data_IF_404313026328
#
_entry.id   IF_404313026328
#
_cell.length_a   1.000
_cell.length_b   1.000
_cell.length_c   1.000
_cell.angle_alpha   90.00
_cell.angle_beta   90.00
_cell.angle_gamma   90.00
#
_symmetry.space_group_name_H-M   'P 1'
#
loop_
_entity.id
_entity.type
_entity.pdbx_description
1 polymer ?
#
# COMPACT_ATOMS: atom_id res chain seq x y z
N UNK A 1 0.68 -11.06 -19.20
CA UNK A 1 0.03 -10.97 -17.38
C UNK A 1 0.86 -12.06 -16.32
N UNK A 2 1.37 -12.10 -15.51
CA UNK A 2 2.07 -12.66 -14.43
C UNK A 2 0.96 -13.62 -13.54
N UNK A 3 1.41 -15.14 -13.75
CA UNK A 3 0.52 -16.03 -12.71
C UNK A 3 0.14 -15.42 -11.48
N UNK A 4 -1.25 -15.39 -10.86
CA UNK A 4 -1.83 -15.36 -9.04
C UNK A 4 -0.33 -16.05 -8.20
N UNK A 5 0.06 -16.93 -8.55
CA UNK A 5 0.69 -17.66 -7.78
C UNK A 5 1.66 -17.25 -7.88
N UNK A 6 2.60 -16.34 -8.89
CA UNK A 6 4.39 -15.68 -8.71
C UNK A 6 4.43 -15.39 -7.30
N UNK A 7 5.71 -15.90 -7.03
CA UNK A 7 5.82 -15.34 -5.91
C UNK A 7 7.09 -14.89 -5.83
N UNK A 8 6.70 -13.54 -5.65
CA UNK A 8 7.63 -12.31 -5.66
C UNK A 8 9.14 -12.27 -4.45
N UNK A 9 10.47 -11.73 -4.39
CA UNK A 9 11.03 -11.65 -3.36
C UNK A 9 10.77 -10.58 -2.22
N UNK A 10 11.11 -10.02 -0.91
CA UNK A 10 11.30 -9.09 -0.35
C UNK A 10 11.55 -7.73 -1.26
N UNK A 11 12.15 -7.83 -2.38
CA UNK A 11 12.42 -6.66 -2.97
C UNK A 11 11.52 -6.21 -4.27
N UNK A 12 11.22 -7.24 -5.34
CA UNK A 12 10.41 -7.22 -6.19
C UNK A 12 9.13 -6.67 -5.40
N UNK A 13 8.33 -7.05 -4.39
CA UNK A 13 7.01 -6.90 -3.92
C UNK A 13 7.28 -5.08 -3.17
N UNK A 14 8.55 -5.27 -2.43
CA UNK A 14 8.69 -3.38 -1.90
C UNK A 14 8.28 -2.43 -3.33
N UNK A 15 9.36 -2.76 -4.45
CA UNK A 15 9.21 -1.86 -5.51
C UNK A 15 7.47 -1.79 -6.05
N UNK A 16 7.08 -3.01 -6.28
CA UNK A 16 5.49 -3.23 -6.44
C UNK A 16 4.92 -2.33 -5.88
N UNK A 17 4.94 -2.07 -5.02
CA UNK A 17 3.66 -1.83 -3.62
C UNK A 17 4.49 0.14 -3.24
N UNK A 18 5.34 0.12 -4.05
CA UNK A 18 6.36 1.58 -4.16
C UNK A 18 6.62 2.01 -2.57
N UNK A 19 7.19 0.81 -1.58
CA UNK A 19 7.78 1.26 -0.50
C UNK A 19 9.08 0.76 -0.06
N UNK A 20 9.43 1.09 0.62
CA UNK A 20 11.20 0.82 1.15
C UNK A 20 11.03 -0.94 1.26
N UNK A 21 11.74 -1.84 1.52
CA UNK A 21 11.44 -3.36 1.99
C UNK A 21 11.58 -3.32 3.39
N UNK A 22 12.71 -2.72 4.20
CA UNK A 22 12.25 -2.24 5.59
C UNK A 22 10.62 -2.26 5.96
N UNK A 23 10.28 -1.42 5.34
CA UNK A 23 9.10 -1.53 6.12
C UNK A 23 7.62 -2.53 5.61
N UNK A 24 8.37 -2.91 4.21
CA UNK A 24 7.40 -4.07 3.97
C UNK A 24 7.58 -5.60 4.86
N UNK A 25 8.94 -5.30 4.94
CA UNK A 25 9.18 -6.58 6.16
C UNK A 25 8.57 -6.40 7.02
N UNK A 26 8.58 -5.07 8.06
CA UNK A 26 7.53 -4.93 9.00
C UNK A 26 6.39 -5.26 8.70
N UNK A 27 5.51 -5.13 8.10
CA UNK A 27 4.73 -5.62 7.51
C UNK A 27 4.00 -6.91 7.56
N UNK A 28 4.92 -7.94 6.76
CA UNK A 28 5.09 -9.32 7.04
C UNK A 28 5.58 -9.73 8.21
N UNK A 29 6.02 -9.68 9.02
CA UNK A 29 6.40 -9.62 10.49
C UNK A 29 5.12 -9.83 11.79
N UNK A 30 4.37 -8.28 11.00
CA UNK A 30 2.93 -8.48 11.63
C UNK A 30 1.98 -9.07 11.44
N UNK A 31 1.98 -9.83 10.17
CA UNK A 31 1.23 -10.62 9.71
C UNK A 31 -0.01 -9.95 8.72
N UNK A 32 0.77 -8.68 8.41
CA UNK A 32 -0.50 -7.81 7.47
C UNK A 32 -0.73 -8.44 6.01
N UNK A 33 0.46 -9.00 5.63
CA UNK A 33 0.99 -9.68 4.47
C UNK A 33 0.91 -10.66 4.20
N UNK A 34 0.66 -12.04 3.87
CA UNK A 34 1.03 -13.06 3.87
C UNK A 34 2.20 -13.32 3.00
N UNK A 35 3.22 -14.20 3.73
CA UNK A 35 4.44 -15.02 3.41
C UNK A 35 4.50 -15.70 3.58
N UNK A 36 5.33 -16.77 2.71
CA UNK A 36 6.42 -18.22 2.95
C UNK A 36 7.56 -17.88 2.87
N UNK A 37 8.54 -19.47 3.41
CA UNK A 37 9.66 -19.19 3.17
C UNK A 37 9.76 -20.47 1.90
N UNK A 38 10.75 -19.95 1.13
CA UNK A 38 11.63 -20.64 0.02
C UNK A 38 12.70 -20.91 0.53
N UNK A 39 13.46 -22.07 0.75
CA UNK A 39 14.38 -21.91 1.76
C UNK A 39 14.60 -21.68 2.93
N UNK A 40 15.82 -20.52 2.86
CA UNK A 40 16.13 -19.25 3.89
C UNK A 40 15.37 -18.33 3.23
N UNK A 41 14.84 -18.28 2.49
CA UNK A 41 14.08 -16.65 1.46
C UNK A 41 12.51 -16.38 1.96
N UNK A 42 12.34 -15.29 2.33
CA UNK A 42 10.35 -15.21 2.09
C UNK A 42 10.13 -15.04 0.81
N UNK A 43 8.97 -15.41 0.66
CA UNK A 43 8.56 -14.89 -0.49
C UNK A 43 6.99 -14.68 -0.16
N UNK A 44 6.53 -13.59 -1.51
CA UNK A 44 5.23 -13.15 -0.99
C UNK A 44 4.55 -13.13 -2.65
N UNK A 45 3.24 -14.30 -2.40
CA UNK A 45 2.61 -14.40 -3.53
C UNK A 45 1.83 -12.80 -4.08
N UNK A 46 1.69 -13.15 -5.82
CA UNK A 46 1.14 -11.55 -6.53
C UNK A 46 -0.70 -11.56 -5.67
N UNK A 47 -0.89 -12.68 -5.72
CA UNK A 47 -2.33 -12.51 -5.23
C UNK A 47 -2.44 -11.42 -3.72
N UNK A 48 -1.46 -11.84 -2.90
CA UNK A 48 -1.84 -11.76 -1.44
C UNK A 48 -1.53 -9.70 -1.53
N UNK A 49 -0.09 -9.54 -2.67
CA UNK A 49 -0.08 -8.07 -2.48
C UNK A 49 -0.96 -7.38 -3.20
N UNK A 50 -1.80 -7.96 -4.42
CA UNK A 50 -3.02 -6.95 -4.62
C UNK A 50 -3.73 -7.17 -3.72
N UNK A 51 -4.09 -7.90 -3.12
CA UNK A 51 -5.49 -8.17 -2.03
C UNK A 51 -4.79 -6.53 -0.95
N UNK A 52 -3.69 -6.70 -0.49
CA UNK A 52 -3.31 -5.41 0.50
C UNK A 52 -3.14 -4.01 0.12
N UNK A 53 -2.42 -3.87 -1.47
CA UNK A 53 -2.93 -2.98 -2.20
C UNK A 53 -4.56 -2.30 -2.24
N UNK A 54 -5.40 -3.40 -2.63
CA UNK A 54 -7.00 -2.80 -2.58
C UNK A 54 -7.32 -2.55 -1.36
N UNK A 55 -6.77 -3.09 -0.29
CA UNK A 55 -7.68 -2.73 0.93
C UNK A 55 -6.73 -1.23 1.26
N UNK A 56 -5.19 -1.28 1.54
CA UNK A 56 -4.55 0.14 1.50
C UNK A 56 -5.65 1.47 0.93
N UNK A 57 -6.10 1.00 -0.55
CA UNK A 57 -6.41 2.43 -1.27
C UNK A 57 -7.45 2.22 -0.69
N UNK A 58 -8.21 1.68 -0.16
CA UNK A 58 -9.93 2.23 0.31
C UNK A 58 -9.59 2.34 1.52
N UNK A 59 -8.46 2.20 2.46
CA UNK A 59 -8.72 2.97 3.23
C UNK A 59 -7.86 4.60 3.21
N UNK A 60 -7.00 4.51 2.24
CA UNK A 60 -6.62 5.87 1.84
C UNK A 60 -7.56 6.98 1.04
N UNK A 61 -8.67 6.19 0.28
CA UNK A 61 -9.86 7.12 -0.03
C UNK A 61 -10.36 7.82 1.15
N UNK A 62 -10.68 7.12 1.82
CA UNK A 62 -11.80 7.14 2.94
C UNK A 62 -11.17 8.21 4.05
N UNK A 63 -9.36 8.27 4.35
CA UNK A 63 -8.94 9.01 4.90
C UNK A 63 -9.34 10.35 4.26
N UNK A 64 -8.77 10.42 2.54
CA UNK A 64 -8.91 11.58 1.93
C UNK A 64 -10.34 12.40 2.25
N UNK A 65 -11.30 11.53 2.06
CA UNK A 65 -12.59 11.90 1.88
C UNK A 65 -13.21 12.46 3.23
N UNK A 66 -12.76 11.98 4.40
CA UNK A 66 -12.59 12.91 5.84
C UNK A 66 -11.94 13.77 5.71
N UNK A 67 -10.50 13.97 5.42
CA UNK A 67 -9.72 14.97 5.13
C UNK A 67 -10.70 15.81 4.50
N UNK A 68 -10.91 16.33 3.13
CA UNK A 68 -11.85 16.46 2.64
C UNK A 68 -13.36 17.57 3.42
N UNK A 69 -14.07 16.72 3.83
CA UNK A 69 -14.76 16.93 4.90
C UNK A 69 -14.60 18.20 5.84
N UNK A 70 -13.18 17.31 6.53
CA UNK A 70 -12.81 18.55 7.82
C UNK A 70 -12.61 19.79 6.91
N UNK A 71 -11.85 20.10 5.70
CA UNK A 71 -11.40 21.07 5.41
C UNK A 71 -12.81 21.87 5.09
N UNK A 72 -13.74 21.46 4.61
CA UNK A 72 -14.75 22.16 4.14
C UNK A 72 -15.95 22.67 5.03
N UNK A 73 -15.56 21.50 6.26
CA UNK A 73 -16.62 22.17 7.59
C UNK A 73 -15.98 23.30 8.30
N UNK A 74 -14.39 23.09 8.44
CA UNK A 74 -13.61 24.39 8.33
C UNK A 74 -13.50 26.03 8.09
N UNK A 75 -14.19 25.58 6.12
CA UNK A 75 -14.78 26.80 6.05
C UNK A 75 -12.88 26.84 5.19
N UNK A 76 -12.54 26.31 5.04
CA UNK A 76 -10.93 26.55 4.53
C UNK A 76 -10.94 26.44 2.46
N UNK A 77 -11.83 26.21 2.16
CA UNK A 77 -11.70 26.14 0.45
C UNK A 77 -11.14 27.78 -0.23
N UNK A 78 -9.86 28.13 0.22
CA UNK A 78 -9.09 29.35 -0.32
C UNK A 78 -9.15 28.94 -1.86
N UNK A 79 -10.53 29.15 -2.40
CA UNK A 79 -10.25 29.46 -4.01
C UNK A 79 -9.30 30.53 -4.47
N UNK A 80 -7.73 30.44 -4.20
CA UNK A 80 -6.70 31.17 -4.80
C UNK A 80 -5.56 30.52 -4.81
N UNK A 81 -5.28 29.13 -5.43
CA UNK A 81 -4.16 28.49 -6.00
C UNK A 81 -3.83 29.48 -7.44
N UNK A 82 -3.34 30.67 -7.47
CA UNK A 82 -3.41 31.24 -8.53
C UNK A 82 -1.73 31.13 -8.46
N UNK A 83 -0.83 30.12 -9.19
CA UNK A 83 0.63 29.72 -9.05
C UNK A 83 1.13 30.69 -10.19
N UNK A 84 1.91 31.45 -9.63
CA UNK A 84 2.45 32.16 -10.67
C UNK A 84 4.07 31.30 -11.33
#
# INVERSE_FOLDING_TARGET
MLPEDEAFTTQAAADYLGMSRPFLIGLLEKGEIPFHYVGSHRRVLFRDLMNYESKRDVARRDGMSRLFQKVQEAGLDDAAYTGE
#
